data_IF_241071832183
#
_entry.id   IF_241071832183
#
_cell.length_a   1.000
_cell.length_b   1.000
_cell.length_c   1.000
_cell.angle_alpha   90.00
_cell.angle_beta   90.00
_cell.angle_gamma   90.00
#
_symmetry.space_group_name_H-M   'P 1'
#
loop_
_entity.id
_entity.type
_entity.pdbx_description
1 polymer ?
#
# COMPACT_ATOMS: atom_id res chain seq x y z
N UNK A 1 7.85 -14.08 19.55
CA UNK A 1 8.35 -14.03 18.26
C UNK A 1 8.17 -12.60 17.82
N UNK A 2 9.61 -12.21 16.81
CA UNK A 2 9.53 -10.69 16.54
C UNK A 2 9.59 -10.51 15.14
N UNK A 3 9.08 -9.40 14.55
CA UNK A 3 9.00 -8.91 12.78
C UNK A 3 8.90 -7.28 13.26
N UNK A 4 10.44 -7.36 12.70
CA UNK A 4 10.84 -5.76 12.33
C UNK A 4 11.15 -5.57 10.72
N UNK A 5 10.69 -4.10 10.57
CA UNK A 5 10.81 -3.37 8.84
C UNK A 5 11.45 -2.45 9.17
N UNK A 6 12.79 -2.43 8.05
CA UNK A 6 13.62 -1.35 7.91
C UNK A 6 13.54 -0.93 6.27
N UNK A 7 13.62 0.36 6.15
CA UNK A 7 13.02 0.85 4.94
C UNK A 7 15.15 1.51 4.56
N UNK A 8 15.28 0.77 3.74
CA UNK A 8 16.92 1.21 3.43
C UNK A 8 16.54 3.06 2.19
N UNK A 9 15.78 3.15 1.77
CA UNK A 9 15.31 4.17 1.08
C UNK A 9 13.91 5.07 1.09
N UNK A 10 13.83 6.09 1.02
CA UNK A 10 12.47 6.75 1.18
C UNK A 10 11.58 6.50 -0.33
N UNK A 11 12.32 6.32 -1.59
CA UNK A 11 11.48 6.05 -2.72
C UNK A 11 11.52 5.02 -2.78
N UNK A 12 11.17 4.42 -1.91
CA UNK A 12 10.11 2.87 -1.64
C UNK A 12 8.68 3.16 -0.90
N UNK A 13 8.56 4.38 -0.63
CA UNK A 13 7.48 4.51 0.03
C UNK A 13 6.86 5.08 -1.05
N UNK A 14 7.62 6.28 -2.22
CA UNK A 14 6.82 6.80 -3.65
C UNK A 14 6.01 5.90 -4.39
N UNK A 15 7.03 4.45 -4.41
CA UNK A 15 6.79 3.57 -5.20
C UNK A 15 5.34 2.90 -4.96
N UNK A 16 5.38 2.95 -3.44
CA UNK A 16 4.66 2.45 -3.01
C UNK A 16 3.22 3.20 -3.27
N UNK A 17 3.09 4.64 -2.96
CA UNK A 17 2.29 5.73 -3.76
C UNK A 17 1.71 5.72 -5.20
N UNK A 18 2.80 4.79 -5.65
CA UNK A 18 2.57 4.96 -7.38
C UNK A 18 1.84 3.74 -7.82
N UNK A 19 2.21 2.39 -6.77
CA UNK A 19 1.16 1.29 -6.68
C UNK A 19 -0.40 1.93 -6.47
N UNK A 20 -0.54 2.53 -5.21
CA UNK A 20 -1.98 2.80 -4.62
C UNK A 20 -2.69 3.81 -6.34
N UNK A 21 -2.19 4.52 -6.61
CA UNK A 21 -2.85 5.36 -7.44
C UNK A 21 -2.90 4.21 -8.99
N UNK A 22 -1.84 3.55 -9.28
CA UNK A 22 -2.90 2.70 -10.54
C UNK A 22 -3.50 1.57 -10.35
N UNK A 23 -3.64 1.11 -9.47
CA UNK A 23 -4.59 0.50 -8.33
C UNK A 23 -6.11 1.01 -8.55
N UNK A 24 -5.83 2.56 -7.74
CA UNK A 24 -7.12 3.34 -7.36
C UNK A 24 -7.56 3.83 -8.65
N UNK A 25 -7.32 3.68 -10.01
CA UNK A 25 -7.79 3.99 -11.40
C UNK A 25 -8.67 2.98 -11.26
N UNK A 26 -8.59 2.20 -11.35
CA UNK A 26 -10.26 0.87 -11.25
C UNK A 26 -11.30 0.67 -10.32
N UNK A 27 -10.68 1.33 -9.21
CA UNK A 27 -11.43 1.54 -7.88
C UNK A 27 -13.14 2.27 -7.91
N UNK A 28 -14.02 1.77 -6.94
CA UNK A 28 -15.03 2.56 -7.25
C UNK A 28 -14.87 4.24 -6.03
N UNK A 29 -15.26 5.30 -6.13
CA UNK A 29 -15.48 6.31 -5.32
C UNK A 29 -15.61 5.59 -4.07
N UNK A 30 -14.18 5.88 -2.97
CA UNK A 30 -14.15 5.47 -1.93
C UNK A 30 -13.08 6.19 -0.83
N UNK A 31 -13.10 6.22 0.40
CA UNK A 31 -11.81 6.07 1.16
C UNK A 31 -10.89 4.56 1.04
N UNK A 32 -9.83 4.39 1.11
CA UNK A 32 -8.83 3.47 0.62
C UNK A 32 -7.52 3.61 1.65
N UNK A 33 -7.18 2.53 1.95
CA UNK A 33 -5.74 2.78 2.82
C UNK A 33 -5.17 1.55 1.87
N UNK A 34 -3.80 1.22 2.30
CA UNK A 34 -2.84 0.45 1.81
C UNK A 34 -2.99 -1.27 1.89
N UNK A 35 -4.05 -1.05 2.87
CA UNK A 35 -4.23 -2.70 3.21
C UNK A 35 -5.15 -3.36 2.11
N UNK A 36 -5.87 -1.72 1.68
CA UNK A 36 -7.22 -2.53 0.14
C UNK A 36 -5.99 -2.15 -0.58
N UNK A 37 -4.93 -1.73 -0.97
CA UNK A 37 -3.89 -2.01 -2.03
C UNK A 37 -3.08 -3.29 -2.04
N UNK A 38 -2.89 -3.89 -0.99
CA UNK A 38 -1.92 -4.98 -0.82
C UNK A 38 -3.29 -6.05 -0.64
N UNK A 39 -4.20 -5.81 -0.81
CA UNK A 39 -5.23 -7.07 -0.45
C UNK A 39 -5.29 -7.72 0.65
N UNK A 40 -5.15 -7.22 2.12
CA UNK A 40 -4.31 -7.61 3.80
C UNK A 40 -6.14 -7.13 4.33
N UNK A 41 -7.27 -7.30 4.49
CA UNK A 41 -8.41 -6.78 4.44
C UNK A 41 -8.87 -8.15 5.48
N UNK A 42 -8.73 -9.32 5.20
CA UNK A 42 -8.96 -10.39 5.76
C UNK A 42 -8.20 -11.03 7.05
N UNK A 43 -7.03 -10.05 7.89
CA UNK A 43 -6.85 -10.93 8.98
C UNK A 43 -7.28 -10.01 10.09
#
# INVERSE_FOLDING_TARGET
IELTHRAEDRTMFAQGAIKAALWARSQKPGLYSMTDVLGLTDF
#
